data_IF_135997295578
#
_entry.id   IF_135997295578
#
_cell.length_a   1.000
_cell.length_b   1.000
_cell.length_c   1.000
_cell.angle_alpha   90.00
_cell.angle_beta   90.00
_cell.angle_gamma   90.00
#
_symmetry.space_group_name_H-M   'P 1'
#
loop_
_entity.id
_entity.type
_entity.pdbx_description
1 polymer ?
#
# COMPACT_ATOMS: atom_id res chain seq x y z
N UNK A 1 12.17 -18.62 18.38
CA UNK A 1 13.20 -17.42 17.71
C UNK A 1 13.34 -15.99 17.78
N UNK A 2 14.19 -15.57 18.88
CA UNK A 2 13.69 -14.26 19.36
C UNK A 2 13.60 -13.63 18.22
N UNK A 3 12.73 -12.40 18.23
CA UNK A 3 12.26 -11.44 17.18
C UNK A 3 13.30 -10.25 16.51
N UNK A 4 14.35 -10.90 17.35
CA UNK A 4 15.65 -9.63 17.51
C UNK A 4 16.63 -9.99 16.51
N UNK A 5 16.62 -11.23 16.15
CA UNK A 5 17.93 -11.41 15.24
C UNK A 5 18.64 -10.72 14.29
N UNK A 6 19.70 -10.12 14.28
CA UNK A 6 20.14 -9.41 12.38
C UNK A 6 19.62 -9.80 11.74
N UNK A 7 19.49 -11.33 11.23
CA UNK A 7 18.87 -12.25 10.11
C UNK A 7 17.86 -11.47 9.79
N UNK A 8 17.03 -11.31 10.99
CA UNK A 8 15.32 -10.65 10.83
C UNK A 8 15.24 -9.54 9.77
N UNK A 9 16.57 -8.56 10.78
CA UNK A 9 16.48 -6.96 10.32
C UNK A 9 17.02 -7.26 9.20
N UNK A 10 17.61 -7.78 8.68
CA UNK A 10 18.50 -7.87 6.66
C UNK A 10 17.93 -8.53 6.05
N UNK A 11 16.81 -9.43 6.10
CA UNK A 11 15.61 -9.69 5.40
C UNK A 11 14.63 -8.46 5.36
N UNK A 12 14.32 -8.10 6.24
CA UNK A 12 12.89 -7.08 5.94
C UNK A 12 13.51 -5.92 5.48
N UNK A 13 15.24 -5.54 5.64
CA UNK A 13 15.34 -4.45 4.84
C UNK A 13 15.76 -4.84 3.37
N UNK A 14 16.19 -5.86 3.52
CA UNK A 14 16.16 -6.27 1.49
C UNK A 14 14.71 -6.29 0.92
N UNK A 15 13.44 -6.74 1.69
CA UNK A 15 12.04 -6.41 1.05
C UNK A 15 11.84 -5.43 0.86
N UNK A 16 12.06 -4.38 1.71
CA UNK A 16 11.53 -2.91 1.50
C UNK A 16 12.51 -2.84 0.13
N UNK A 17 13.59 -2.68 0.31
CA UNK A 17 14.51 -2.02 -0.77
C UNK A 17 13.98 -2.55 -2.30
N UNK A 18 13.88 -4.01 -2.42
CA UNK A 18 13.14 -4.65 -3.05
C UNK A 18 11.85 -3.74 -3.73
N UNK A 19 11.29 -3.45 -2.50
CA UNK A 19 9.64 -3.47 -2.82
C UNK A 19 9.86 -1.79 -3.58
N UNK A 20 10.88 -0.59 -3.05
CA UNK A 20 10.93 0.49 -3.70
C UNK A 20 11.54 0.59 -5.26
N UNK A 21 12.59 -0.05 -5.52
CA UNK A 21 13.02 -0.24 -6.30
C UNK A 21 11.99 -0.53 -7.61
N UNK A 22 11.40 -1.61 -7.50
CA UNK A 22 10.48 -2.76 -8.32
C UNK A 22 9.49 -1.99 -8.54
N UNK A 23 8.49 -0.95 -7.58
CA UNK A 23 7.89 0.28 -7.75
C UNK A 23 8.27 1.32 -8.84
N UNK A 24 9.63 1.63 -8.43
CA UNK A 24 9.86 2.79 -9.43
C UNK A 24 10.52 2.12 -10.78
N UNK A 25 10.71 0.89 -11.08
CA UNK A 25 10.96 0.35 -12.32
C UNK A 25 9.32 0.05 -12.54
N UNK A 26 7.99 0.02 -12.13
CA UNK A 26 7.06 -0.04 -12.81
C UNK A 26 6.58 0.46 -13.14
N UNK A 27 6.70 1.76 -12.16
CA UNK A 27 6.03 3.36 -12.99
C UNK A 27 6.71 3.88 -14.04
N UNK A 28 8.28 3.87 -14.23
CA UNK A 28 9.24 3.87 -15.14
C UNK A 28 8.68 3.07 -16.14
N UNK A 29 8.21 1.84 -16.47
CA UNK A 29 8.10 1.07 -17.30
C UNK A 29 6.11 1.97 -18.26
N UNK A 30 5.74 2.02 -17.13
CA UNK A 30 4.71 2.66 -17.58
C UNK A 30 4.24 4.09 -18.28
N UNK A 31 5.70 4.59 -17.66
CA UNK A 31 5.77 5.85 -18.90
C UNK A 31 6.47 5.73 -20.03
N UNK A 32 6.94 4.48 -19.99
CA UNK A 32 7.52 3.79 -21.52
C UNK A 32 6.16 3.84 -22.47
N UNK A 33 5.39 2.59 -21.45
CA UNK A 33 4.23 2.44 -22.23
C UNK A 33 3.63 2.92 -22.95
N UNK A 34 2.82 4.11 -21.52
CA UNK A 34 1.42 5.07 -21.69
C UNK A 34 2.47 6.52 -22.56
N UNK A 35 3.30 6.67 -22.36
CA UNK A 35 3.88 8.29 -22.48
C UNK A 35 4.20 9.17 -21.92
N UNK A 36 4.92 10.29 -21.72
CA UNK A 36 5.06 11.32 -20.77
C UNK A 36 3.52 12.04 -20.54
N UNK A 37 3.20 12.17 -21.92
CA UNK A 37 1.64 13.32 -22.22
C UNK A 37 0.23 11.96 -21.37
N UNK A 38 0.33 10.90 -21.38
CA UNK A 38 -0.75 10.30 -20.47
C UNK A 38 -0.34 10.09 -18.96
N UNK A 39 1.03 10.39 -18.68
CA UNK A 39 1.43 10.49 -17.30
C UNK A 39 1.40 12.14 -16.90
N UNK A 40 0.82 12.93 -17.28
CA UNK A 40 0.40 14.31 -16.99
C UNK A 40 -1.36 14.57 -16.50
N UNK A 41 -1.85 13.25 -17.35
CA UNK A 41 -3.27 13.64 -16.90
C UNK A 41 -3.78 12.48 -15.44
N UNK A 42 -5.02 13.53 -14.78
CA UNK A 42 -5.22 12.63 -13.21
C UNK A 42 -5.26 11.46 -12.75
N UNK A 43 -4.73 11.02 -11.91
CA UNK A 43 -4.51 9.10 -11.99
C UNK A 43 -3.20 8.63 -12.76
N UNK A 44 -2.94 9.39 -13.51
CA UNK A 44 -2.17 8.72 -14.27
C UNK A 44 -0.52 8.19 -13.59
N UNK A 45 0.15 6.86 -13.96
CA UNK A 45 0.58 6.45 -13.13
C UNK A 45 0.45 5.50 -12.39
N UNK A 46 -0.57 5.72 -11.83
CA UNK A 46 -1.12 4.93 -10.64
C UNK A 46 -1.04 5.70 -9.42
N UNK A 47 -0.98 7.34 -9.82
CA UNK A 47 -0.75 8.33 -8.76
C UNK A 47 -2.10 8.82 -7.70
N UNK A 48 -1.95 8.63 -6.20
CA UNK A 48 -2.59 8.64 -5.40
C UNK A 48 -2.80 9.95 -5.49
N UNK A 49 -4.17 10.24 -4.12
CA UNK A 49 -4.03 11.83 -4.32
C UNK A 49 -5.46 12.17 -3.17
N UNK A 50 -5.94 13.33 -2.82
CA UNK A 50 -7.18 13.55 -2.14
C UNK A 50 -7.96 13.96 -3.51
N UNK A 51 -8.55 12.30 -4.17
CA UNK A 51 -9.83 12.27 -5.19
C UNK A 51 -10.76 12.98 -4.98
N UNK A 52 -11.43 12.99 -3.76
CA UNK A 52 -12.68 12.44 -3.40
C UNK A 52 -12.46 13.89 -2.77
N UNK A 53 -12.05 15.11 -2.29
CA UNK A 53 -11.94 16.40 -1.23
C UNK A 53 -11.86 15.95 0.07
N UNK A 54 -11.49 14.41 0.52
CA UNK A 54 -11.98 14.27 1.71
C UNK A 54 -11.05 14.94 3.18
N UNK A 55 -9.61 15.30 2.67
CA UNK A 55 -8.65 15.90 3.11
C UNK A 55 -7.51 14.78 3.82
N UNK A 56 -6.79 15.66 4.58
CA UNK A 56 -6.12 14.59 4.82
C UNK A 56 -6.56 13.33 6.15
N UNK A 57 -7.23 13.67 7.03
CA UNK A 57 -8.15 13.41 7.91
C UNK A 57 -8.49 11.93 7.10
N UNK A 58 -9.14 12.33 6.06
CA UNK A 58 -10.41 11.24 5.43
C UNK A 58 -9.65 10.54 4.94
N UNK A 59 -8.33 10.63 4.21
CA UNK A 59 -7.04 9.72 3.65
C UNK A 59 -6.66 8.92 4.65
N UNK A 60 -6.20 9.59 5.78
CA UNK A 60 -5.76 8.74 6.64
C UNK A 60 -6.52 7.83 6.85
N UNK A 61 -7.76 7.83 7.31
CA UNK A 61 -8.80 6.35 7.42
C UNK A 61 -8.78 5.70 6.98
N UNK A 62 -9.41 6.07 5.65
CA UNK A 62 -9.40 5.18 4.45
C UNK A 62 -8.59 4.22 4.47
N UNK A 63 -7.18 5.12 3.97
CA UNK A 63 -6.35 3.93 4.27
C UNK A 63 -5.56 3.23 5.04
N UNK A 64 -5.67 3.38 6.61
CA UNK A 64 -5.76 2.66 7.49
C UNK A 64 -6.68 2.15 7.73
N UNK A 65 -8.06 1.88 7.29
CA UNK A 65 -9.02 1.02 7.26
C UNK A 65 -8.48 0.22 6.05
N UNK A 66 -8.24 0.50 4.75
CA UNK A 66 -8.17 -0.25 3.75
C UNK A 66 -6.60 -1.49 3.98
N UNK A 67 -5.75 -0.63 4.33
CA UNK A 67 -4.56 -1.68 5.33
C UNK A 67 -4.84 -2.94 6.21
N UNK A 68 -5.52 -2.12 7.09
CA UNK A 68 -5.78 -3.12 8.37
C UNK A 68 -6.78 -4.18 7.64
N UNK A 69 -7.50 -4.20 6.93
CA UNK A 69 -8.55 -5.39 6.45
C UNK A 69 -7.28 -6.12 5.62
N UNK A 70 -6.73 -5.59 4.60
CA UNK A 70 -5.50 -6.48 3.77
C UNK A 70 -4.55 -7.16 4.62
N UNK A 71 -4.12 -6.59 5.95
CA UNK A 71 -3.16 -7.30 7.32
C UNK A 71 -4.12 -8.47 7.65
N UNK A 72 -5.43 -8.42 8.37
CA UNK A 72 -6.00 -8.96 9.04
C UNK A 72 -6.49 -10.74 7.84
N UNK A 73 -6.79 -10.33 6.56
CA UNK A 73 -6.68 -10.99 5.59
C UNK A 73 -5.40 -12.08 5.83
N UNK A 74 -4.12 -11.43 5.55
CA UNK A 74 -3.20 -12.31 5.23
C UNK A 74 -2.81 -12.58 6.55
N UNK A 75 -3.09 -12.34 7.38
CA UNK A 75 -2.64 -12.78 8.86
C UNK A 75 -3.47 -14.27 8.93
N UNK A 76 -5.11 -14.31 8.99
CA UNK A 76 -5.54 -15.62 8.78
C UNK A 76 -5.50 -16.35 7.36
N UNK A 77 -5.28 -16.20 6.28
CA UNK A 77 -5.04 -16.73 4.82
C UNK A 77 -3.28 -17.14 5.20
N UNK A 78 -2.79 -16.51 5.09
CA UNK A 78 -1.17 -16.52 4.96
C UNK A 78 -0.35 -17.22 6.08
N UNK A 79 -0.26 -16.39 7.50
CA UNK A 79 0.16 -16.50 8.66
C UNK A 79 -0.22 -17.77 9.32
N UNK A 80 -1.52 -17.65 9.37
CA UNK A 80 -2.20 -19.35 9.92
C UNK A 80 -2.27 -20.20 9.70
N UNK A 81 -2.62 -20.55 7.87
CA UNK A 81 -2.80 -20.90 7.10
C UNK A 81 -4.19 -21.74 6.71
N UNK A 82 -5.38 -20.80 6.99
CA UNK A 82 -6.80 -20.88 7.41
C UNK A 82 -7.20 -21.20 5.51
N UNK A 83 -6.68 -20.23 4.55
CA UNK A 83 -7.15 -20.39 3.49
C UNK A 83 -5.97 -21.58 2.60
N UNK A 84 -6.50 -22.43 1.92
CA UNK A 84 -5.95 -23.36 0.86
C UNK A 84 -5.43 -22.47 -0.36
N UNK A 85 -5.83 -21.31 -0.48
CA UNK A 85 -5.19 -20.52 -1.73
C UNK A 85 -5.39 -19.01 -0.95
N UNK A 86 -4.20 -19.01 0.21
CA UNK A 86 -3.90 -17.69 0.38
C UNK A 86 -3.97 -16.38 -0.35
N UNK A 87 -3.08 -16.94 -2.08
CA UNK A 87 -2.43 -15.53 -2.64
C UNK A 87 -4.21 -15.38 -3.41
N UNK A 88 -4.79 -16.25 -3.62
CA UNK A 88 -6.05 -16.13 -4.33
C UNK A 88 -6.94 -14.82 -3.36
N UNK A 89 -7.47 -15.51 -1.85
CA UNK A 89 -7.78 -14.73 -0.83
C UNK A 89 -7.65 -13.65 -0.57
N UNK A 90 -6.04 -13.13 -0.65
CA UNK A 90 -5.21 -11.68 -0.46
C UNK A 90 -5.61 -11.36 -1.64
N UNK A 91 -5.37 -11.51 -3.04
CA UNK A 91 -5.87 -10.85 -4.47
C UNK A 91 -7.48 -10.59 -4.21
N UNK A 92 -8.29 -11.36 -3.87
CA UNK A 92 -9.84 -10.66 -3.77
C UNK A 92 -10.05 -9.78 -2.60
N UNK A 93 -9.27 -9.61 -1.58
CA UNK A 93 -9.28 -8.96 -0.84
C UNK A 93 -8.69 -7.44 -1.23
N UNK A 94 -7.82 -7.90 -1.59
CA UNK A 94 -6.99 -6.37 -2.04
C UNK A 94 -7.65 -5.45 -3.63
N UNK A 95 -8.20 -6.27 -4.49
CA UNK A 95 -9.34 -5.52 -5.78
C UNK A 95 -10.17 -5.08 -4.91
N UNK A 96 -10.92 -5.92 -3.63
CA UNK A 96 -12.16 -4.89 -2.83
C UNK A 96 -12.48 -3.73 -2.55
N UNK A 97 -10.88 -3.84 -1.61
CA UNK A 97 -9.92 -2.41 -1.48
C UNK A 97 -9.83 -1.63 -2.35
N UNK A 98 -9.37 -1.88 -3.07
CA UNK A 98 -9.08 -0.91 -4.77
C UNK A 98 -10.36 -0.26 -4.82
N UNK A 99 -11.34 -1.23 -5.30
CA UNK A 99 -12.39 -0.55 -5.61
C UNK A 99 -13.38 0.29 -4.54
N UNK A 100 -12.93 0.07 -3.55
CA UNK A 100 -13.86 0.49 -2.08
C UNK A 100 -13.36 1.74 -1.56
N UNK A 101 -11.96 2.10 -1.47
CA UNK A 101 -11.29 3.46 -1.34
C UNK A 101 -10.49 3.65 -2.39
N UNK A 102 -10.59 3.80 -3.83
CA UNK A 102 -9.88 4.09 -5.06
C UNK A 102 -10.19 5.29 -5.49
N UNK A 103 -11.36 5.92 -5.00
CA UNK A 103 -12.24 6.78 -5.13
C UNK A 103 -12.14 7.65 -4.58
N UNK A 104 -11.64 7.46 -3.27
CA UNK A 104 -11.23 8.79 -1.65
C UNK A 104 -10.06 8.82 -2.20
N UNK A 105 -8.93 8.04 -1.94
CA UNK A 105 -7.53 8.44 -1.78
C UNK A 105 -6.70 7.64 -2.87
N UNK A 106 -6.90 7.17 -4.30
CA UNK A 106 -6.36 6.07 -4.96
C UNK A 106 -5.72 5.13 -4.40
N UNK A 107 -5.80 4.63 -3.11
CA UNK A 107 -6.08 3.21 -2.38
C UNK A 107 -4.44 3.20 -2.53
N UNK A 108 -3.78 3.97 -2.00
CA UNK A 108 -2.03 3.52 -1.53
C UNK A 108 -1.78 2.41 -0.99
N UNK A 109 -2.04 2.30 0.01
CA UNK A 109 -2.21 0.86 0.99
C UNK A 109 -0.71 0.69 1.41
N UNK A 110 0.17 1.07 0.34
CA UNK A 110 1.87 0.62 0.24
C UNK A 110 3.01 1.60 0.26
N UNK A 111 3.70 2.10 0.97
CA UNK A 111 4.42 3.17 0.77
C UNK A 111 4.91 3.61 -0.15
N UNK A 112 6.02 2.40 -0.62
CA UNK A 112 6.72 1.70 -1.50
C UNK A 112 6.08 2.08 -3.35
N UNK A 113 4.54 1.96 -3.21
CA UNK A 113 3.58 2.07 -4.78
C UNK A 113 3.08 3.51 -4.85
N UNK A 114 3.06 4.47 -3.26
CA UNK A 114 2.84 5.55 -3.68
C UNK A 114 4.00 5.84 -3.94
N UNK A 115 4.75 6.17 -3.02
CA UNK A 115 6.43 6.99 -3.66
C UNK A 115 6.66 6.98 -5.21
N UNK A 116 6.61 5.68 -5.70
CA UNK A 116 7.20 5.55 -6.72
C UNK A 116 6.29 6.48 -7.93
N UNK A 117 4.99 6.17 -8.33
CA UNK A 117 4.30 6.98 -9.33
C UNK A 117 4.25 8.91 -8.70
N UNK A 118 4.35 9.27 -7.30
CA UNK A 118 5.05 10.78 -7.02
C UNK A 118 6.18 10.69 -7.40
N UNK A 119 7.05 10.20 -7.53
CA UNK A 119 8.58 10.24 -8.02
C UNK A 119 8.25 10.66 -9.24
N UNK A 120 8.25 9.62 -10.17
CA UNK A 120 8.14 9.82 -11.88
C UNK A 120 7.18 10.72 -11.94
N UNK A 121 5.97 11.16 -11.74
CA UNK A 121 5.93 12.37 -11.79
C UNK A 121 6.43 13.85 -11.73
N UNK A 122 6.89 13.76 -10.52
CA UNK A 122 7.84 15.01 -10.30
C UNK A 122 8.94 14.76 -11.37
N UNK A 123 9.52 13.80 -12.07
CA UNK A 123 11.02 13.85 -12.76
C UNK A 123 10.28 13.98 -14.27
N UNK A 124 9.12 13.49 -14.18
CA UNK A 124 8.77 14.15 -15.63
C UNK A 124 7.71 15.53 -15.69
N UNK A 125 8.09 16.24 -14.79
CA UNK A 125 7.31 17.61 -14.68
C UNK A 125 6.01 17.73 -13.88
N UNK A 126 5.46 16.60 -13.86
CA UNK A 126 4.17 16.84 -13.25
C UNK A 126 3.96 17.31 -11.63
N UNK A 127 2.90 18.08 -11.32
CA UNK A 127 2.72 17.72 -9.85
C UNK A 127 2.66 16.83 -9.41
N UNK A 128 2.97 16.46 -8.28
CA UNK A 128 2.31 15.11 -7.24
C UNK A 128 2.09 15.76 -5.73
N UNK A 129 1.08 15.05 -4.81
CA UNK A 129 1.13 15.66 -3.55
C UNK A 129 1.73 15.66 -2.49
N UNK A 130 3.23 15.98 -2.63
CA UNK A 130 3.93 15.10 -1.41
C UNK A 130 3.58 15.29 -0.38
N UNK A 131 3.09 17.00 -0.06
CA UNK A 131 2.15 17.21 1.26
C UNK A 131 1.40 15.83 1.70
N UNK A 132 0.68 14.79 0.95
CA UNK A 132 -0.11 13.98 1.49
C UNK A 132 0.76 12.44 1.91
N UNK A 133 2.02 12.49 1.29
CA UNK A 133 3.05 11.89 1.59
C UNK A 133 2.78 10.83 3.00
N UNK A 134 3.38 12.00 4.06
CA UNK A 134 3.26 11.09 5.55
C UNK A 134 1.71 10.57 5.70
N UNK A 135 1.08 10.69 4.91
CA UNK A 135 -0.23 9.92 5.41
C UNK A 135 -0.11 9.18 4.92
N UNK A 136 0.09 8.43 3.83
CA UNK A 136 0.33 7.28 2.76
C UNK A 136 1.42 6.39 3.79
N UNK A 137 2.70 7.16 4.47
CA UNK A 137 3.19 6.39 4.73
C UNK A 137 2.74 6.15 6.53
N UNK A 138 1.93 6.50 7.26
CA UNK A 138 1.71 6.14 8.71
C UNK A 138 0.85 5.70 8.44
N UNK A 139 -0.22 5.99 7.83
CA UNK A 139 -1.70 5.41 8.42
C UNK A 139 -1.97 3.65 8.02
N UNK A 140 -1.02 3.42 6.73
CA UNK A 140 -0.72 1.92 6.31
C UNK A 140 -0.19 1.30 7.41
N UNK A 141 0.57 1.73 7.94
CA UNK A 141 1.91 1.15 8.69
C UNK A 141 0.96 1.00 10.24
N UNK A 142 -0.01 1.93 10.74
CA UNK A 142 -0.58 1.89 12.07
C UNK A 142 -1.85 1.15 11.62
N UNK A 143 -2.26 0.77 10.63
CA UNK A 143 -3.08 -0.14 10.31
C UNK A 143 -2.70 -1.60 10.40
N UNK A 144 -1.78 -1.59 9.70
CA UNK A 144 -1.13 -3.14 9.77
C UNK A 144 -0.78 -3.50 11.18
N UNK A 145 -0.52 -2.65 11.90
CA UNK A 145 0.11 -2.99 13.27
C UNK A 145 -1.51 -3.16 13.99
N UNK A 146 -2.53 -2.43 14.12
CA UNK A 146 -4.09 -2.78 14.43
C UNK A 146 -4.14 -4.10 14.03
N UNK A 147 -4.30 -4.72 13.10
CA UNK A 147 -4.83 -5.59 12.64
C UNK A 147 -3.85 -7.07 13.09
N UNK A 148 -3.12 -6.97 13.22
CA UNK A 148 -2.06 -7.99 14.01
C UNK A 148 -2.51 -8.29 15.40
N UNK A 149 -2.30 -7.02 16.16
CA UNK A 149 -3.02 -7.36 17.42
C UNK A 149 -4.52 -7.60 17.63
N UNK A 150 -4.99 -6.72 16.58
CA UNK A 150 -6.77 -7.48 16.81
C UNK A 150 -7.04 -8.74 16.37
N UNK A 151 -6.06 -9.05 15.00
CA UNK A 151 -6.24 -10.94 14.92
C UNK A 151 -6.13 -11.79 15.87
N UNK A 152 -4.76 -11.30 16.71
CA UNK A 152 -4.08 -12.17 17.78
C UNK A 152 -5.12 -12.09 19.11
N UNK A 153 -5.40 -11.08 19.08
CA UNK A 153 -6.64 -10.54 20.33
C UNK A 153 -8.24 -11.66 19.77
N UNK A 154 -8.51 -11.97 18.87
CA UNK A 154 -9.49 -11.85 18.03
C UNK A 154 -9.69 -13.87 18.17
N UNK A 155 -7.92 -14.09 17.73
CA UNK A 155 -8.02 -15.71 17.77
C UNK A 155 -8.11 -16.58 19.42
N UNK A 156 -7.92 -15.91 20.35
CA UNK A 156 -7.41 -16.46 21.58
C UNK A 156 -8.14 -16.98 21.81
N UNK A 157 -9.41 -17.39 21.48
CA UNK A 157 -10.56 -18.01 22.01
C UNK A 157 -11.24 -19.19 20.52
N UNK A 158 -10.78 -19.33 19.65
CA UNK A 158 -11.42 -20.41 18.99
C UNK A 158 -10.53 -22.15 19.18
#
# INVERSE_FOLDING_TARGET
MSESSPAVWTRSSSYLAAQFIGSIIASAALILIAGVKIASTTGALGSVGDVAGIGMVGIFIVEFLGTALLMYCIMAAAVDGQAKDAALSIGLVLAGIIVAIGGFSGCGINPSRVFAPMLMNTLVGNAAPWELFPVYLIAPIIGAIFAVYLYDYLKVEA
#
